data_IF_983765366487
#
_entry.id   IF_983765366487
#
_cell.length_a   1.000
_cell.length_b   1.000
_cell.length_c   1.000
_cell.angle_alpha   90.00
_cell.angle_beta   90.00
_cell.angle_gamma   90.00
#
_symmetry.space_group_name_H-M   'P 1'
#
loop_
_entity.id
_entity.type
_entity.pdbx_description
1 polymer ?
#
# COMPACT_ATOMS: atom_id res chain seq x y z
N UNK A 1 -42.62 -24.95 -0.96
CA UNK A 1 -41.25 -25.74 -1.60
C UNK A 1 -39.94 -24.53 -1.33
N UNK A 2 -38.98 -25.17 -1.41
CA UNK A 2 -37.85 -24.41 -1.20
C UNK A 2 -36.71 -25.44 -1.87
N UNK A 3 -36.63 -24.76 -2.97
CA UNK A 3 -35.17 -25.60 -3.92
C UNK A 3 -34.25 -25.20 -3.24
N UNK A 4 -33.27 -26.30 -2.70
CA UNK A 4 -31.62 -25.89 -2.46
C UNK A 4 -30.93 -26.31 -3.29
N UNK A 5 -30.64 -25.18 -4.10
CA UNK A 5 -29.45 -25.35 -4.93
C UNK A 5 -28.30 -26.22 -4.27
N UNK A 6 -28.04 -27.42 -4.25
CA UNK A 6 -26.91 -27.79 -3.18
C UNK A 6 -25.53 -27.34 -4.05
N UNK A 7 -25.46 -27.05 -5.25
CA UNK A 7 -24.17 -26.04 -5.76
C UNK A 7 -23.71 -24.90 -5.74
N UNK A 8 -25.00 -24.13 -5.41
CA UNK A 8 -24.42 -22.98 -4.56
C UNK A 8 -23.74 -23.33 -3.03
N UNK A 9 -24.93 -23.76 -2.37
CA UNK A 9 -24.09 -24.13 -1.02
C UNK A 9 -22.34 -24.95 -0.87
N UNK A 10 -22.04 -25.98 -1.69
CA UNK A 10 -21.10 -26.31 -2.07
C UNK A 10 -19.73 -25.37 -2.05
N UNK A 11 -20.17 -24.47 -3.39
CA UNK A 11 -19.57 -23.29 -3.59
C UNK A 11 -19.06 -23.06 -2.16
N UNK A 12 -19.80 -22.31 -1.37
CA UNK A 12 -19.70 -21.17 -0.34
C UNK A 12 -19.31 -22.60 0.93
N UNK A 13 -19.28 -23.78 1.19
CA UNK A 13 -18.62 -24.61 1.99
C UNK A 13 -17.03 -24.50 1.66
N UNK A 14 -16.79 -24.48 0.14
CA UNK A 14 -15.06 -24.80 -0.27
C UNK A 14 -15.03 -23.48 -0.40
N UNK A 15 -15.56 -22.19 -0.24
CA UNK A 15 -14.90 -21.17 0.02
C UNK A 15 -14.71 -20.82 1.16
N UNK A 16 -15.60 -20.96 2.38
CA UNK A 16 -15.50 -21.24 3.84
C UNK A 16 -14.09 -21.75 3.97
N UNK A 17 -14.00 -23.15 3.68
CA UNK A 17 -12.88 -23.83 3.99
C UNK A 17 -11.57 -23.53 3.54
N UNK A 18 -11.72 -22.92 2.03
CA UNK A 18 -9.84 -21.95 1.49
C UNK A 18 -10.04 -21.10 2.83
N UNK A 19 -10.95 -19.98 3.24
CA UNK A 19 -10.72 -18.90 4.20
C UNK A 19 -9.99 -19.63 5.26
N UNK A 20 -10.91 -20.79 5.88
CA UNK A 20 -10.46 -21.06 7.27
C UNK A 20 -8.48 -21.61 7.07
N UNK A 21 -9.09 -22.48 6.00
CA UNK A 21 -7.58 -23.01 5.87
C UNK A 21 -6.30 -21.84 5.43
N UNK A 22 -6.73 -20.54 4.78
CA UNK A 22 -5.54 -19.36 5.05
C UNK A 22 -5.51 -18.78 6.31
N UNK A 23 -6.42 -18.90 6.97
CA UNK A 23 -6.44 -18.10 8.10
C UNK A 23 -5.81 -19.30 9.02
N UNK A 24 -5.87 -20.57 9.35
CA UNK A 24 -5.40 -21.42 10.22
C UNK A 24 -3.79 -21.17 10.18
N UNK A 25 -3.34 -20.94 8.54
CA UNK A 25 -1.99 -21.16 7.80
C UNK A 25 -1.50 -19.68 8.30
N UNK A 26 -2.38 -18.44 8.16
CA UNK A 26 -1.79 -17.29 8.90
C UNK A 26 -2.02 -17.30 10.25
N UNK A 27 -2.57 -17.92 11.47
CA UNK A 27 -2.04 -18.62 12.52
C UNK A 27 -0.64 -18.99 12.82
N UNK A 28 -0.78 -19.86 12.26
CA UNK A 28 0.27 -21.33 12.54
C UNK A 28 1.86 -20.40 12.04
N UNK A 29 1.72 -19.28 11.01
CA UNK A 29 2.91 -18.65 10.51
C UNK A 29 3.15 -17.63 11.84
N UNK A 30 2.17 -16.75 12.36
CA UNK A 30 2.26 -15.91 13.29
C UNK A 30 2.43 -16.65 14.71
N UNK A 31 1.99 -18.09 14.69
CA UNK A 31 2.69 -18.51 16.39
C UNK A 31 4.32 -19.05 15.94
N UNK A 32 4.44 -19.40 15.30
CA UNK A 32 5.74 -19.62 14.89
C UNK A 32 6.88 -18.64 14.74
N UNK A 33 6.65 -17.56 14.38
CA UNK A 33 6.84 -15.97 14.52
C UNK A 33 7.02 -15.85 15.85
N UNK A 34 6.16 -15.65 16.48
CA UNK A 34 6.40 -15.74 18.12
C UNK A 34 7.03 -16.93 19.23
N UNK A 35 6.87 -18.31 18.65
CA UNK A 35 8.21 -19.24 19.11
C UNK A 35 9.74 -18.72 18.81
N UNK A 36 10.12 -18.46 17.32
CA UNK A 36 11.06 -17.92 16.81
C UNK A 36 11.31 -16.87 17.77
N UNK A 37 10.73 -16.10 18.20
CA UNK A 37 10.70 -14.84 18.54
C UNK A 37 11.32 -15.25 20.70
N UNK A 38 10.44 -16.04 20.93
CA UNK A 38 10.20 -16.76 22.46
C UNK A 38 11.99 -17.92 22.67
N UNK A 39 12.41 -18.15 21.15
CA UNK A 39 13.64 -18.79 21.01
C UNK A 39 14.79 -17.93 21.11
N UNK A 40 14.70 -17.06 20.46
CA UNK A 40 15.25 -15.70 20.58
C UNK A 40 15.51 -14.90 21.91
N UNK A 41 14.73 -15.08 22.71
CA UNK A 41 14.60 -14.47 23.74
C UNK A 41 15.39 -15.17 25.17
N UNK A 42 14.86 -16.21 25.02
CA UNK A 42 15.69 -17.45 25.41
C UNK A 42 17.51 -17.48 25.52
N UNK A 43 17.74 -17.53 23.92
CA UNK A 43 19.02 -17.47 23.67
C UNK A 43 19.60 -16.30 24.64
N UNK A 44 19.32 -15.29 24.56
CA UNK A 44 19.84 -14.00 25.55
C UNK A 44 19.82 -14.33 27.08
N UNK A 45 18.56 -14.72 27.55
CA UNK A 45 18.54 -14.67 28.88
C UNK A 45 19.60 -15.95 29.06
N UNK A 46 19.46 -17.24 28.60
CA UNK A 46 20.46 -18.43 29.18
C UNK A 46 22.23 -18.14 29.17
N UNK A 47 22.63 -16.58 29.22
CA UNK A 47 23.64 -16.13 29.38
C UNK A 47 23.84 -15.06 30.32
N UNK A 48 23.14 -15.46 31.22
CA UNK A 48 23.43 -14.61 32.44
C UNK A 48 23.97 -15.49 33.46
N UNK A 49 25.49 -15.52 33.17
CA UNK A 49 26.72 -16.19 33.84
C UNK A 49 26.65 -15.05 35.27
N UNK A 50 27.32 -16.15 36.38
CA UNK A 50 26.68 -15.58 37.61
C UNK A 50 28.33 -14.74 37.76
N UNK A 51 27.84 -13.30 38.47
CA UNK A 51 28.92 -12.25 38.56
C UNK A 51 30.62 -12.83 38.68
N UNK A 52 31.49 -12.82 38.06
CA UNK A 52 32.35 -12.72 37.75
C UNK A 52 33.07 -11.68 37.51
N UNK A 53 33.59 -10.61 38.20
CA UNK A 53 33.93 -9.63 38.22
C UNK A 53 35.19 -9.23 36.78
N UNK A 54 34.75 -9.09 35.28
CA UNK A 54 35.62 -8.73 34.15
C UNK A 54 35.64 -7.87 34.18
N UNK A 55 36.51 -6.74 33.88
CA UNK A 55 36.59 -5.21 33.50
C UNK A 55 36.65 -5.00 32.21
N UNK A 56 35.78 -5.53 31.29
CA UNK A 56 35.96 -5.83 29.82
C UNK A 56 34.73 -5.49 28.93
N UNK A 57 33.57 -6.14 29.92
CA UNK A 57 32.08 -6.43 29.59
C UNK A 57 31.50 -4.76 29.40
N UNK A 58 32.00 -3.76 29.61
CA UNK A 58 31.17 -2.56 29.32
C UNK A 58 31.22 -2.01 27.79
N UNK A 59 32.33 -2.56 27.06
CA UNK A 59 32.77 -2.38 25.86
C UNK A 59 31.32 -2.83 24.99
N UNK A 60 30.81 -4.18 25.51
CA UNK A 60 30.21 -4.86 24.53
C UNK A 60 28.65 -4.72 24.81
N UNK A 61 28.61 -4.26 25.83
CA UNK A 61 26.57 -3.39 26.01
C UNK A 61 26.28 -2.00 25.06
N UNK A 62 27.76 -0.98 24.77
CA UNK A 62 28.15 0.14 24.03
C UNK A 62 27.79 -0.22 22.67
N UNK A 63 28.31 -1.39 21.92
CA UNK A 63 28.04 -2.04 20.92
C UNK A 63 26.53 -2.17 20.46
N UNK A 64 26.08 -2.51 21.50
CA UNK A 64 25.06 -3.36 21.40
C UNK A 64 23.43 -1.97 20.66
N UNK A 65 23.82 -0.30 20.81
CA UNK A 65 23.45 0.19 20.68
C UNK A 65 23.47 1.73 20.09
N UNK A 66 23.93 1.45 18.91
CA UNK A 66 24.37 1.88 17.35
C UNK A 66 24.32 1.42 16.25
N UNK A 67 23.37 1.10 15.44
CA UNK A 67 22.95 1.00 14.20
C UNK A 67 22.13 1.78 13.24
N UNK A 68 22.73 3.21 13.65
CA UNK A 68 22.60 4.52 12.88
C UNK A 68 23.82 3.93 11.66
N UNK A 69 23.30 3.66 10.81
CA UNK A 69 24.19 3.52 9.33
C UNK A 69 24.82 5.12 8.82
N UNK A 70 23.99 6.20 9.17
CA UNK A 70 24.50 7.96 8.84
C UNK A 70 25.50 7.87 9.12
N UNK A 71 26.80 7.22 10.43
CA UNK A 71 27.89 7.59 9.90
C UNK A 71 28.95 6.91 9.36
N UNK A 72 28.29 5.90 8.28
CA UNK A 72 29.27 4.90 7.41
C UNK A 72 28.85 5.55 6.00
N UNK A 73 27.70 6.12 5.72
CA UNK A 73 26.93 6.23 4.19
C UNK A 73 27.72 7.27 3.36
N UNK A 74 28.38 8.83 4.43
CA UNK A 74 29.33 9.39 4.12
C UNK A 74 30.80 9.75 3.86
N UNK A 75 31.17 8.38 3.83
CA UNK A 75 32.56 8.26 4.93
C UNK A 75 33.26 8.11 2.74
N UNK A 76 34.38 8.75 2.94
CA UNK A 76 35.55 8.83 1.60
C UNK A 76 35.56 6.95 1.19
N UNK A 77 34.84 7.01 -0.26
CA UNK A 77 35.08 6.19 -0.38
C UNK A 77 36.40 5.78 -1.47
N UNK A 78 36.91 4.57 -1.57
CA UNK A 78 38.48 4.50 -2.00
C UNK A 78 37.97 4.71 -3.54
N UNK A 79 38.67 5.71 -4.51
CA UNK A 79 38.56 5.15 -5.92
C UNK A 79 40.00 4.66 -6.37
N UNK A 80 40.22 3.51 -7.00
CA UNK A 80 41.88 3.31 -7.27
C UNK A 80 42.24 4.10 -8.45
N UNK A 81 43.21 4.81 -8.46
CA UNK A 81 43.80 5.77 -9.95
C UNK A 81 44.38 4.45 -10.89
N UNK A 82 44.79 3.77 -10.17
CA UNK A 82 45.18 2.30 -11.06
C UNK A 82 44.07 1.59 -12.63
N UNK A 83 42.73 1.30 -11.44
CA UNK A 83 42.11 0.90 -11.79
C UNK A 83 40.24 1.80 -11.69
N UNK A 84 40.53 2.92 -12.42
CA UNK A 84 39.58 3.74 -12.94
C UNK A 84 38.07 2.86 -13.08
N UNK A 85 37.00 3.29 -12.05
CA UNK A 85 35.62 2.94 -12.06
C UNK A 85 35.43 2.93 -13.73
N UNK A 86 34.57 1.89 -14.22
CA UNK A 86 33.72 1.88 -15.16
C UNK A 86 32.53 3.29 -15.19
N UNK A 87 32.48 4.33 -16.29
CA UNK A 87 32.05 5.00 -16.79
C UNK A 87 30.32 4.25 -16.94
N UNK A 88 29.06 5.15 -15.83
CA UNK A 88 28.01 4.73 -16.17
C UNK A 88 26.94 3.96 -17.31
N UNK A 89 27.75 4.86 -18.49
CA UNK A 89 27.10 4.07 -19.95
C UNK A 89 27.67 2.72 -20.25
N UNK A 90 28.91 2.70 -20.14
CA UNK A 90 29.18 0.99 -19.95
C UNK A 90 28.76 -0.28 -18.90
N UNK A 91 28.15 0.79 -17.97
CA UNK A 91 27.60 -0.56 -16.93
C UNK A 91 26.18 -0.28 -17.65
N UNK A 92 25.60 0.33 -17.87
CA UNK A 92 24.09 0.16 -18.44
C UNK A 92 24.01 -0.87 -19.98
N UNK A 93 25.56 -0.87 -20.73
CA UNK A 93 25.34 -1.38 -21.96
C UNK A 93 25.47 -2.67 -21.51
N UNK A 94 26.13 -3.40 -19.99
CA UNK A 94 25.80 -4.83 -19.57
C UNK A 94 24.30 -5.36 -20.35
N UNK A 95 23.19 -4.24 -19.87
CA UNK A 95 21.72 -4.80 -19.66
C UNK A 95 21.16 -4.53 -21.11
N UNK A 96 21.97 -3.84 -22.26
CA UNK A 96 21.38 -3.82 -23.42
C UNK A 96 20.89 -5.17 -24.17
N UNK A 97 21.31 -6.47 -23.69
CA UNK A 97 20.79 -7.75 -24.05
C UNK A 97 19.56 -7.57 -23.76
N UNK A 98 18.85 -7.10 -22.67
CA UNK A 98 17.43 -7.37 -22.51
C UNK A 98 16.72 -6.07 -23.48
N UNK A 99 17.22 -5.42 -23.99
CA UNK A 99 16.30 -4.33 -24.80
C UNK A 99 15.78 -5.42 -26.18
N UNK A 100 16.18 -6.66 -26.38
CA UNK A 100 15.40 -7.47 -27.48
C UNK A 100 14.41 -8.39 -27.34
N UNK A 101 14.21 -8.69 -25.78
CA UNK A 101 12.81 -9.01 -25.35
C UNK A 101 11.82 -8.14 -25.49
N UNK A 102 10.70 -8.71 -25.77
CA UNK A 102 9.41 -7.83 -26.21
C UNK A 102 8.64 -8.27 -24.55
N UNK A 103 8.12 -6.55 -24.16
CA UNK A 103 7.89 -5.94 -23.31
C UNK A 103 8.72 -5.52 -22.46
N UNK A 104 9.99 -5.14 -22.32
CA UNK A 104 10.99 -4.58 -21.41
C UNK A 104 10.70 -3.57 -21.25
N UNK A 105 10.80 -2.64 -22.79
CA UNK A 105 10.64 -1.32 -22.37
C UNK A 105 8.98 -0.57 -21.69
N UNK A 106 8.30 -1.89 -21.74
CA UNK A 106 7.18 -1.12 -21.25
C UNK A 106 7.33 -1.63 -19.81
N UNK A 107 7.58 -2.43 -19.19
CA UNK A 107 8.08 -2.84 -17.70
C UNK A 107 8.99 -1.79 -17.40
N UNK A 108 9.59 -1.06 -18.52
CA UNK A 108 10.53 0.03 -17.74
C UNK A 108 9.36 1.27 -18.17
N UNK A 109 8.42 1.53 -18.41
CA UNK A 109 7.59 2.55 -18.29
C UNK A 109 7.02 2.13 -17.16
N UNK A 110 6.42 1.11 -17.60
CA UNK A 110 5.70 0.53 -15.95
C UNK A 110 6.42 1.13 -14.66
N UNK A 111 7.58 0.67 -14.64
CA UNK A 111 8.39 0.97 -13.40
C UNK A 111 8.90 2.28 -13.09
N UNK A 112 8.92 3.25 -13.77
CA UNK A 112 9.37 4.92 -13.96
C UNK A 112 7.87 5.35 -13.94
N UNK A 113 6.56 4.96 -13.72
CA UNK A 113 5.08 5.54 -12.99
C UNK A 113 5.00 5.51 -12.06
N UNK A 114 4.95 7.00 -11.48
CA UNK A 114 5.14 7.10 -10.08
C UNK A 114 3.46 6.89 -10.03
N UNK A 115 3.18 6.18 -8.37
CA UNK A 115 1.21 5.86 -8.48
C UNK A 115 1.49 6.66 -6.97
N UNK A 116 0.58 7.63 -6.64
CA UNK A 116 0.25 7.45 -5.42
C UNK A 116 -0.44 6.51 -4.59
N UNK A 117 -0.04 6.58 -3.05
CA UNK A 117 -0.99 5.97 -1.99
C UNK A 117 -2.33 6.56 -1.78
N UNK A 118 -3.65 5.34 -1.65
CA UNK A 118 -4.21 5.26 -1.01
C UNK A 118 -4.16 6.36 0.30
N UNK A 119 -4.31 7.63 0.17
CA UNK A 119 -4.44 7.87 2.29
C UNK A 119 -6.36 8.10 2.25
N UNK A 120 -6.56 7.26 3.17
CA UNK A 120 -8.18 7.39 3.82
C UNK A 120 -8.01 8.14 4.83
N UNK A 121 -9.19 9.34 4.07
CA UNK A 121 -9.55 10.29 4.96
C UNK A 121 -9.45 10.38 6.56
N UNK A 122 -8.98 11.30 7.36
CA UNK A 122 -9.52 11.86 8.26
C UNK A 122 -10.48 11.63 8.84
N UNK A 123 -10.61 11.29 10.19
CA UNK A 123 -11.94 11.42 10.82
C UNK A 123 -12.65 12.70 10.41
N UNK A 124 -11.97 13.98 11.08
CA UNK A 124 -12.56 15.45 10.68
C UNK A 124 -12.97 15.51 9.48
N UNK A 125 -12.03 14.74 8.51
CA UNK A 125 -12.28 15.36 7.16
C UNK A 125 -13.40 14.57 6.91
N UNK A 126 -13.70 13.10 7.18
CA UNK A 126 -14.81 12.45 6.72
C UNK A 126 -15.91 13.02 7.29
N UNK A 127 -15.81 13.64 8.76
CA UNK A 127 -17.39 14.20 9.05
C UNK A 127 -17.79 15.23 8.09
N UNK A 128 -16.19 15.99 7.66
CA UNK A 128 -17.19 17.60 6.58
C UNK A 128 -17.58 16.92 5.51
N UNK A 129 -16.79 15.88 4.95
CA UNK A 129 -17.44 15.23 3.74
C UNK A 129 -18.96 14.74 3.84
N UNK A 130 -19.29 13.84 4.87
CA UNK A 130 -20.62 13.66 5.14
C UNK A 130 -21.13 14.50 5.39
N UNK A 131 -20.93 15.59 5.95
CA UNK A 131 -21.94 16.99 6.29
C UNK A 131 -22.24 17.29 4.71
N UNK A 132 -21.39 17.71 3.80
CA UNK A 132 -21.13 18.04 2.43
C UNK A 132 -22.53 17.57 1.84
N UNK A 133 -22.26 16.34 1.89
CA UNK A 133 -22.88 15.20 1.05
C UNK A 133 -24.24 15.21 1.99
N UNK A 134 -24.92 15.00 2.64
CA UNK A 134 -25.78 15.26 3.10
C UNK A 134 -26.68 16.86 2.91
N UNK A 135 -25.64 17.90 2.40
CA UNK A 135 -26.16 19.20 2.01
C UNK A 135 -26.47 19.17 0.41
N UNK A 136 -25.60 18.00 -0.77
CA UNK A 136 -25.93 17.75 -1.67
C UNK A 136 -27.28 17.37 -2.26
N UNK A 137 -27.39 16.57 -0.95
CA UNK A 137 -28.73 15.55 -0.90
C UNK A 137 -30.14 16.32 -0.58
N UNK A 138 -30.20 17.35 -0.21
CA UNK A 138 -30.86 18.47 -0.12
C UNK A 138 -31.54 19.32 -1.49
N UNK A 139 -30.22 19.45 -2.04
CA UNK A 139 -30.16 20.80 -3.41
C UNK A 139 -30.16 19.09 -4.75
N UNK A 140 -30.40 18.30 -4.65
CA UNK A 140 -30.64 17.61 -5.43
C UNK A 140 -31.27 17.86 -6.56
N UNK A 141 -32.36 17.85 -6.26
CA UNK A 141 -33.62 18.27 -7.81
C UNK A 141 -32.83 20.09 -8.12
N UNK A 142 -31.49 20.31 -7.65
CA UNK A 142 -31.35 21.93 -8.51
C UNK A 142 -30.23 21.25 -9.28
N UNK A 143 -29.72 20.26 -8.95
CA UNK A 143 -28.39 19.28 -9.80
C UNK A 143 -27.20 20.68 -9.69
N UNK A 144 -26.74 20.89 -8.51
CA UNK A 144 -25.45 21.91 -8.35
C UNK A 144 -24.49 21.36 -9.04
N UNK A 145 -23.66 22.34 -9.39
CA UNK A 145 -22.74 22.30 -10.54
C UNK A 145 -21.63 21.81 -9.11
N UNK A 146 -20.57 20.76 -9.04
CA UNK A 146 -20.06 20.31 -7.91
C UNK A 146 -18.44 19.95 -8.50
N UNK A 147 -17.56 19.93 -7.80
CA UNK A 147 -15.62 19.65 -8.01
C UNK A 147 -16.14 18.33 -7.15
N UNK A 148 -15.24 17.60 -7.86
CA UNK A 148 -14.66 16.18 -6.81
C UNK A 148 -13.84 15.76 -6.76
N UNK A 149 -12.87 15.66 -5.63
CA UNK A 149 -11.68 15.13 -5.81
C UNK A 149 -11.91 13.85 -4.91
N UNK A 150 -11.54 12.76 -6.00
CA UNK A 150 -11.58 11.56 -5.84
C UNK A 150 -10.02 10.73 -6.27
N UNK A 151 -9.90 9.57 -5.24
CA UNK A 151 -8.62 8.48 -5.53
C UNK A 151 -9.62 7.57 -6.50
N UNK A 152 -8.56 7.48 -7.61
CA UNK A 152 -8.76 6.62 -9.04
C UNK A 152 -7.56 5.43 -8.73
N UNK A 153 -7.80 4.13 -8.36
CA UNK A 153 -7.04 3.05 -8.10
C UNK A 153 -6.57 2.71 -9.50
N UNK A 154 -5.36 2.57 -9.55
CA UNK A 154 -4.64 1.25 -10.58
C UNK A 154 -4.98 0.01 -10.38
N UNK A 155 -5.02 -0.56 -11.75
CA UNK A 155 -5.01 -2.34 -12.48
C UNK A 155 -3.62 -2.43 -11.98
N UNK A 156 -2.47 -2.05 -11.92
CA UNK A 156 -1.68 -2.45 -12.22
C UNK A 156 -0.39 -2.10 -11.21
N UNK A 157 -0.82 -1.53 -10.53
CA UNK A 157 0.28 -1.21 -9.53
C UNK A 157 -0.55 -1.16 -8.04
N UNK A 158 0.11 -1.36 -6.98
CA UNK A 158 -0.38 -1.08 -5.43
C UNK A 158 -0.30 0.70 -5.28
N UNK A 159 -1.39 1.02 -5.68
CA UNK A 159 -1.37 2.62 -5.91
C UNK A 159 -2.72 3.28 -6.91
N UNK A 160 -2.31 4.83 -7.20
CA UNK A 160 -3.35 5.27 -7.87
C UNK A 160 -3.61 6.74 -8.06
N UNK A 161 -4.61 7.10 -8.66
CA UNK A 161 -4.33 8.93 -8.96
C UNK A 161 -5.33 9.73 -8.08
N UNK A 162 -5.12 10.98 -7.90
CA UNK A 162 -5.98 11.95 -7.81
C UNK A 162 -6.49 12.31 -8.86
N UNK A 163 -8.08 12.36 -9.02
CA UNK A 163 -8.34 13.37 -10.14
C UNK A 163 -9.55 13.89 -9.34
N UNK A 164 -9.55 15.38 -10.03
CA UNK A 164 -10.27 16.58 -9.72
C UNK A 164 -11.29 15.98 -11.04
N UNK A 165 -12.96 16.05 -10.72
CA UNK A 165 -13.51 16.53 -11.89
C UNK A 165 -14.40 17.37 -11.65
N UNK A 166 -14.64 18.04 -12.35
CA UNK A 166 -15.93 19.30 -12.35
C UNK A 166 -17.03 18.65 -13.54
N UNK A 167 -18.48 18.98 -12.50
CA UNK A 167 -19.89 17.96 -12.86
C UNK A 167 -21.11 18.74 -12.52
N UNK A 168 -21.78 18.82 -12.94
CA UNK A 168 -23.34 18.62 -12.66
C UNK A 168 -23.75 17.22 -11.62
N UNK A 169 -23.66 17.45 -10.86
CA UNK A 169 -24.38 16.43 -9.61
C UNK A 169 -25.74 15.83 -10.16
N UNK A 170 -25.82 14.46 -11.07
CA UNK A 170 -27.04 13.52 -11.52
C UNK A 170 -27.56 12.79 -10.08
N UNK A 171 -27.03 11.77 -9.88
CA UNK A 171 -27.87 11.06 -8.90
C UNK A 171 -26.74 10.70 -7.76
N UNK A 172 -27.20 10.56 -6.75
CA UNK A 172 -26.84 9.51 -5.34
C UNK A 172 -27.33 8.45 -4.98
N UNK A 173 -26.54 7.42 -5.25
CA UNK A 173 -27.19 5.72 -4.98
C UNK A 173 -26.95 5.37 -3.53
N UNK A 174 -27.39 5.78 -2.52
CA UNK A 174 -27.02 4.99 -1.43
C UNK A 174 -26.85 4.12 -1.21
N UNK A 175 -27.70 2.92 -1.55
CA UNK A 175 -27.85 1.41 -1.40
C UNK A 175 -25.85 0.96 -2.13
N UNK A 176 -26.26 1.60 -2.97
CA UNK A 176 -24.50 0.86 -3.59
C UNK A 176 -23.20 2.32 -3.55
N UNK A 177 -23.55 2.53 -2.75
CA UNK A 177 -22.61 4.16 -2.51
C UNK A 177 -21.96 4.73 -3.30
N UNK A 178 -22.19 4.91 -4.59
CA UNK A 178 -22.21 5.42 -5.64
C UNK A 178 -22.42 7.27 -5.88
N UNK A 179 -21.94 7.74 -5.97
CA UNK A 179 -21.60 9.16 -6.76
C UNK A 179 -21.75 9.15 -8.65
N UNK A 180 -23.20 9.89 -8.92
CA UNK A 180 -23.12 9.73 -10.66
C UNK A 180 -22.92 11.63 -10.78
N UNK A 181 -21.86 12.13 -11.08
CA UNK A 181 -21.38 13.10 -11.88
C UNK A 181 -21.32 13.31 -13.28
N UNK A 182 -22.35 14.30 -14.22
CA UNK A 182 -22.36 14.76 -15.29
C UNK A 182 -21.57 15.28 -15.69
N UNK A 183 -20.19 15.25 -16.48
CA UNK A 183 -19.04 16.05 -17.42
C UNK A 183 -20.08 16.23 -18.86
N UNK A 184 -19.11 17.28 -19.04
CA UNK A 184 -19.43 18.07 -20.27
C UNK A 184 -19.61 16.63 -21.70
N UNK A 185 -19.28 15.84 -21.88
CA UNK A 185 -19.36 14.25 -22.51
C UNK A 185 -19.86 13.29 -22.35
N UNK A 186 -19.76 13.27 -21.02
CA UNK A 186 -19.85 11.38 -20.34
C UNK A 186 -20.41 11.79 -18.84
N UNK A 187 -20.88 10.70 -18.44
CA UNK A 187 -21.46 10.46 -16.82
C UNK A 187 -20.57 9.60 -16.14
N UNK A 188 -19.80 9.93 -15.22
CA UNK A 188 -19.07 9.30 -14.29
C UNK A 188 -19.39 8.64 -12.84
N UNK A 189 -19.26 7.48 -12.99
CA UNK A 189 -19.79 6.60 -11.52
C UNK A 189 -18.36 6.70 -10.77
N UNK A 190 -18.63 7.23 -9.39
CA UNK A 190 -17.24 7.43 -8.07
C UNK A 190 -18.00 6.47 -7.17
N UNK A 191 -17.10 5.47 -6.81
CA UNK A 191 -17.34 5.21 -5.44
C UNK A 191 -17.31 5.94 -4.28
N UNK A 192 -18.21 6.05 -3.22
CA UNK A 192 -18.19 6.95 -1.90
C UNK A 192 -17.29 7.04 -1.48
N UNK A 193 -16.68 5.35 -1.26
CA UNK A 193 -14.96 4.78 -0.36
C UNK A 193 -13.83 5.68 -1.28
N UNK A 194 -13.64 6.16 -2.35
CA UNK A 194 -12.25 6.65 -2.60
C UNK A 194 -12.98 8.40 -2.87
N UNK A 195 -14.41 8.79 -2.33
CA UNK A 195 -14.28 10.14 -2.69
C UNK A 195 -13.41 11.06 -1.28
N UNK A 196 -12.80 11.52 -1.82
CA UNK A 196 -11.91 12.69 -0.69
C UNK A 196 -12.33 13.72 -0.37
N UNK A 197 -13.01 14.62 -1.15
CA UNK A 197 -13.52 15.95 -1.25
C UNK A 197 -14.17 16.17 -2.15
N UNK A 198 -14.67 17.66 -1.55
CA UNK A 198 -16.25 17.99 -2.71
C UNK A 198 -16.75 19.62 -2.19
N UNK A 199 -15.98 20.11 -3.45
CA UNK A 199 -16.25 21.44 -3.13
C UNK A 199 -17.42 22.04 -4.61
N UNK A 200 -18.69 23.17 -3.99
CA UNK A 200 -19.34 23.51 -5.06
C UNK A 200 -18.85 25.37 -4.98
#
# INVERSE_FOLDING_TARGET
MPFQDKKALEKLAVSLMFCTFVYENQKVIREKNKDYQRQRKREYDCYIFPKLYFPYLTYYLWCMMDLNYDDIINLPHHVSKRHPQMPMYKRAAQFAPFAALTGHAAAIREAARTTQEFREPAADRLEILNRRMAELRSRLAEQPQIVVTYFQPDSRKAGGRYVKVTGRLLKILEYERLLEVGTSEDKLRIPFRYVVDLEE
#
